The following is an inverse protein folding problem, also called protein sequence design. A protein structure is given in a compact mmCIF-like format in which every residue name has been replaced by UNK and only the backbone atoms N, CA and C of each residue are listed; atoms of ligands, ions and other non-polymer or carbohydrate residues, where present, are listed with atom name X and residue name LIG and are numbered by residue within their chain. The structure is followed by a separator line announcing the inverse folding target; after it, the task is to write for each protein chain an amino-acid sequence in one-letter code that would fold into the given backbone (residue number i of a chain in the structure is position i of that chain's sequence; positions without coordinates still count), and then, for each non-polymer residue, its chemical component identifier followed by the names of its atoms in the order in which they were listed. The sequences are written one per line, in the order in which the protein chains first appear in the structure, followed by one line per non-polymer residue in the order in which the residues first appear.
data_IF_393014920401
#
_entry.id   IF_393014920401
#
_cell.length_a   1.000
_cell.length_b   1.000
_cell.length_c   1.000
_cell.angle_alpha   90.00
_cell.angle_beta   90.00
_cell.angle_gamma   90.00
#
_symmetry.space_group_name_H-M   'P 1'
#
loop_
_entity.id
_entity.type
_entity.pdbx_description
1 polymer ?
#
# COMPACT_ATOMS: atom_id res chain seq x y z
N UNK A 1 0.47 29.02 -4.75
CA UNK A 1 1.24 28.15 -5.68
C UNK A 1 1.96 27.45 -4.68
N UNK A 2 1.96 25.87 -4.85
CA UNK A 2 2.24 25.20 -3.46
C UNK A 2 3.37 25.69 -3.28
N UNK A 3 4.21 24.82 -2.53
CA UNK A 3 5.73 25.32 -1.85
C UNK A 3 6.49 23.60 -1.80
N UNK A 4 7.30 23.64 -2.38
CA UNK A 4 8.14 22.01 -2.59
C UNK A 4 7.97 21.85 -3.93
N UNK A 5 8.11 20.15 -3.84
CA UNK A 5 8.11 19.47 -5.15
C UNK A 5 7.90 17.86 -4.55
N UNK A 6 7.52 17.86 -5.56
CA UNK A 6 7.07 16.32 -6.09
C UNK A 6 7.69 15.49 -7.05
N UNK A 7 8.91 14.79 -6.37
CA UNK A 7 9.28 14.33 -7.77
C UNK A 7 9.45 12.75 -8.20
N UNK A 8 9.01 12.46 -9.40
CA UNK A 8 9.32 11.35 -10.45
C UNK A 8 10.40 10.48 -9.47
N UNK A 9 10.99 9.47 -8.81
CA UNK A 9 11.91 8.60 -8.69
C UNK A 9 11.64 7.38 -9.46
N UNK A 10 10.50 6.84 -9.73
CA UNK A 10 10.91 5.90 -10.50
C UNK A 10 10.09 6.02 -11.84
N UNK A 11 9.75 5.23 -12.84
CA UNK A 11 8.97 5.91 -13.96
C UNK A 11 9.35 4.78 -15.17
N UNK A 12 8.45 3.81 -15.68
CA UNK A 12 8.69 3.31 -17.00
C UNK A 12 7.25 2.12 -17.19
N UNK A 13 7.64 1.08 -17.67
CA UNK A 13 6.95 -0.22 -17.53
C UNK A 13 7.13 -1.64 -17.85
N UNK A 14 7.10 -2.30 -16.93
CA UNK A 14 7.46 -3.64 -17.03
C UNK A 14 6.56 -4.83 -17.01
N UNK A 15 6.78 -6.06 -17.29
CA UNK A 15 6.38 -7.29 -17.21
C UNK A 15 5.91 -7.64 -15.70
N UNK A 16 5.15 -7.00 -14.58
CA UNK A 16 5.35 -8.00 -13.56
C UNK A 16 3.96 -6.74 -13.08
N UNK A 17 3.46 -6.93 -11.36
CA UNK A 17 2.96 -6.19 -10.52
C UNK A 17 3.66 -5.44 -9.56
N UNK A 18 2.36 -4.32 -9.68
CA UNK A 18 3.42 -3.38 -8.15
C UNK A 18 2.67 -3.57 -6.74
N UNK A 19 2.95 -4.32 -5.76
CA UNK A 19 2.50 -3.60 -4.37
C UNK A 19 3.19 -2.83 -3.75
N UNK A 20 1.99 -2.07 -2.72
CA UNK A 20 2.53 -1.07 -1.82
C UNK A 20 1.50 -0.55 -0.93
N UNK A 21 2.33 0.03 0.38
CA UNK A 21 1.53 -0.27 1.58
C UNK A 21 2.16 1.36 2.40
N UNK A 22 1.27 2.04 3.05
CA UNK A 22 1.76 2.76 4.09
C UNK A 22 1.45 2.77 5.23
N UNK A 23 2.24 2.87 6.33
CA UNK A 23 2.04 3.54 7.41
C UNK A 23 2.01 4.92 7.66
N UNK A 24 0.44 4.93 7.74
CA UNK A 24 0.70 6.62 8.45
C UNK A 24 0.24 7.38 9.03
N UNK A 25 0.29 6.76 10.27
CA UNK A 25 0.27 7.02 11.80
C UNK A 25 1.67 7.91 12.33
N UNK A 26 1.61 8.89 12.76
CA UNK A 26 2.51 9.78 13.10
C UNK A 26 3.58 9.14 14.25
N UNK A 27 4.56 9.09 14.28
CA UNK A 27 5.48 8.60 15.28
C UNK A 27 6.21 9.75 15.48
N UNK A 28 6.32 9.78 17.03
CA UNK A 28 7.16 10.96 17.63
C UNK A 28 8.63 10.54 17.70
N UNK A 29 9.79 10.59 17.46
CA UNK A 29 10.94 9.55 17.69
C UNK A 29 12.07 10.80 18.48
N UNK A 30 12.29 10.48 19.72
CA UNK A 30 12.91 11.86 20.84
C UNK A 30 13.61 10.84 21.94
N UNK A 31 13.57 11.10 23.30
CA UNK A 31 13.88 10.65 24.39
C UNK A 31 13.38 9.51 25.07
N UNK A 32 11.94 9.19 24.84
CA UNK A 32 10.97 8.13 25.20
C UNK A 32 11.06 7.24 23.94
N UNK A 33 10.56 7.66 23.15
CA UNK A 33 10.89 6.53 22.07
C UNK A 33 11.61 7.09 21.10
N UNK A 34 13.04 5.71 20.84
CA UNK A 34 13.90 6.12 19.74
C UNK A 34 13.84 5.10 18.99
N UNK A 35 13.48 4.27 18.91
CA UNK A 35 13.58 3.24 17.45
C UNK A 35 11.69 2.69 17.11
N UNK A 36 11.51 2.87 15.75
CA UNK A 36 10.47 2.37 15.56
C UNK A 36 10.61 1.17 14.36
N UNK A 37 10.15 0.09 14.30
CA UNK A 37 10.51 -0.94 13.32
C UNK A 37 9.06 -1.12 12.29
N UNK A 38 9.62 -0.91 11.40
CA UNK A 38 8.53 -0.84 10.11
C UNK A 38 8.70 -2.49 9.84
N UNK A 39 7.93 -3.62 9.52
CA UNK A 39 7.76 -4.83 8.65
C UNK A 39 7.58 -4.60 7.06
N UNK A 40 7.60 -5.59 6.72
CA UNK A 40 7.92 -5.48 5.40
C UNK A 40 7.98 -7.25 4.97
N UNK A 41 6.71 -7.60 3.98
CA UNK A 41 6.40 -8.74 4.54
C UNK A 41 6.48 -9.01 2.81
N UNK A 42 7.57 -10.10 1.95
CA UNK A 42 7.32 -9.96 0.44
C UNK A 42 6.80 -11.82 0.39
N UNK A 43 6.03 -11.59 -0.02
CA UNK A 43 5.08 -12.66 -0.96
C UNK A 43 6.32 -13.92 -2.10
N UNK A 44 6.96 -12.97 -2.62
CA UNK A 44 8.24 -13.50 -3.63
C UNK A 44 9.35 -12.48 -3.89
N UNK A 45 10.99 -13.60 -3.94
CA UNK A 45 11.35 -12.35 -4.57
C UNK A 45 11.58 -11.07 -5.16
N UNK A 46 11.57 -9.70 -4.86
CA UNK A 46 11.46 -8.80 -5.59
C UNK A 46 12.61 -8.38 -6.75
N UNK A 47 11.99 -8.21 -7.78
CA UNK A 47 12.76 -7.15 -8.75
C UNK A 47 12.97 -5.22 -8.41
N UNK A 48 12.59 -4.83 -7.56
CA UNK A 48 12.87 -3.70 -7.25
C UNK A 48 12.14 -3.48 -5.86
N UNK A 49 12.86 -3.09 -4.66
CA UNK A 49 11.76 -2.39 -3.65
C UNK A 49 12.42 -1.13 -3.24
N UNK A 50 11.36 -0.01 -3.23
CA UNK A 50 11.64 1.07 -2.53
C UNK A 50 11.40 1.20 -1.53
N UNK A 51 11.68 2.22 -0.42
CA UNK A 51 10.72 2.29 1.11
C UNK A 51 11.04 4.29 0.35
N UNK A 52 10.19 4.54 1.23
CA UNK A 52 9.76 6.13 1.51
C UNK A 52 9.81 6.53 2.77
N UNK A 53 10.14 7.43 3.32
CA UNK A 53 10.11 8.29 4.76
C UNK A 53 9.52 9.89 4.41
N UNK A 54 8.60 10.01 5.51
CA UNK A 54 8.30 11.50 5.60
C UNK A 54 8.28 11.65 6.91
N UNK A 55 9.05 13.35 7.10
CA UNK A 55 9.55 13.41 8.63
C UNK A 55 9.27 14.78 8.62
N UNK A 56 9.07 15.75 9.47
CA UNK A 56 8.78 16.43 9.78
C UNK A 56 9.42 16.93 11.19
N UNK A 57 10.27 18.08 11.50
CA UNK A 57 11.35 18.34 12.66
C UNK A 57 11.48 19.62 12.36
N UNK A 58 11.77 20.15 13.71
CA UNK A 58 11.77 21.74 13.90
C UNK A 58 13.04 22.18 12.93
N UNK A 59 12.97 23.35 12.10
CA UNK A 59 14.41 23.27 11.07
C UNK A 59 15.82 23.74 11.80
N UNK A 60 15.94 23.88 12.97
CA UNK A 60 16.96 24.02 13.88
C UNK A 60 17.55 22.21 14.13
N UNK A 61 16.93 21.77 14.09
CA UNK A 61 17.08 20.04 14.24
C UNK A 61 17.35 19.33 12.93
N UNK A 62 19.17 18.74 13.08
CA UNK A 62 19.45 17.61 12.39
C UNK A 62 18.88 16.39 12.39
N UNK A 63 18.67 15.39 11.87
CA UNK A 63 18.15 14.70 12.56
C UNK A 63 19.18 13.45 12.76
N UNK A 64 19.82 12.93 13.83
CA UNK A 64 20.73 11.84 14.14
C UNK A 64 20.30 10.54 14.33
N UNK A 65 19.98 9.91 13.16
CA UNK A 65 18.97 8.59 12.92
C UNK A 65 20.26 7.68 12.49
N UNK A 66 19.73 6.43 12.53
CA UNK A 66 20.35 5.12 11.73
C UNK A 66 19.45 4.57 11.32
N UNK A 67 19.39 4.30 9.88
CA UNK A 67 18.55 3.40 9.38
C UNK A 67 19.27 1.74 9.15
N UNK A 68 18.64 0.78 9.51
CA UNK A 68 18.45 -0.58 9.22
C UNK A 68 17.76 -1.59 8.54
N UNK A 69 18.00 -2.37 7.34
CA UNK A 69 17.31 -3.40 7.19
C UNK A 69 17.43 -4.76 7.47
N UNK A 70 17.13 -5.44 8.53
CA UNK A 70 17.26 -6.52 9.16
C UNK A 70 18.76 -6.10 9.42
N UNK A 71 20.00 -6.81 9.58
CA UNK A 71 21.25 -6.42 10.51
C UNK A 71 22.47 -5.48 9.40
N UNK A 72 21.44 -4.88 8.38
CA UNK A 72 22.22 -4.30 6.93
C UNK A 72 21.92 -2.80 7.68
N UNK A 73 23.27 -1.81 7.86
CA UNK A 73 23.27 -0.36 8.25
C UNK A 73 22.72 0.41 6.84
N UNK A 74 21.65 0.96 6.36
CA UNK A 74 21.49 1.82 5.22
C UNK A 74 22.10 3.03 4.88
N UNK A 75 23.33 3.01 5.64
CA UNK A 75 23.91 4.46 6.02
C UNK A 75 24.97 5.18 4.52
N UNK A 76 24.64 4.63 3.35
CA UNK A 76 25.22 4.67 2.03
C UNK A 76 23.95 5.85 1.71
N UNK A 77 24.06 7.07 0.99
CA UNK A 77 23.20 7.75 0.54
C UNK A 77 22.48 7.12 -0.73
N UNK A 78 21.49 7.39 -0.73
CA UNK A 78 20.75 7.57 -1.85
C UNK A 78 19.90 8.62 -1.93
N UNK A 79 20.28 9.84 -3.18
CA UNK A 79 19.21 11.04 -3.32
C UNK A 79 17.90 10.26 -4.09
N UNK A 80 16.91 11.27 -3.98
CA UNK A 80 16.54 12.39 -3.21
C UNK A 80 16.17 12.20 -1.74
N UNK A 81 16.73 13.71 -1.24
CA UNK A 81 16.19 14.19 0.36
C UNK A 81 15.27 15.08 -0.58
N UNK A 82 14.15 15.22 -0.17
CA UNK A 82 13.35 16.18 -0.80
C UNK A 82 13.11 16.93 0.55
N UNK A 83 13.53 18.35 1.07
CA UNK A 83 13.14 19.00 1.61
C UNK A 83 12.51 20.53 1.59
N UNK A 84 11.44 20.75 2.58
CA UNK A 84 10.82 21.87 2.59
C UNK A 84 10.71 22.48 3.84
N UNK A 85 10.54 23.96 4.09
CA UNK A 85 10.43 24.63 5.35
C UNK A 85 9.08 25.21 4.87
N UNK A 86 8.32 25.03 6.40
CA UNK A 86 7.61 25.60 6.26
C UNK A 86 7.49 26.81 7.44
N UNK A 87 8.86 27.32 7.72
CA UNK A 87 9.14 28.45 8.33
C UNK A 87 9.48 28.09 9.89
N UNK A 88 8.46 26.75 10.35
CA UNK A 88 9.34 26.56 11.68
C UNK A 88 10.04 25.49 11.71
N UNK A 89 8.96 24.52 11.01
CA UNK A 89 9.50 22.97 10.73
C UNK A 89 10.11 23.15 9.23
N UNK A 90 11.01 21.67 9.26
CA UNK A 90 11.22 20.80 7.95
C UNK A 90 10.74 19.95 7.78
N UNK A 91 10.43 19.48 6.55
CA UNK A 91 9.71 18.22 6.20
C UNK A 91 10.63 17.63 5.07
N UNK A 92 11.02 16.07 5.45
CA UNK A 92 12.31 15.91 4.69
C UNK A 92 10.82 14.39 4.22
N UNK A 93 11.14 14.51 2.72
CA UNK A 93 10.85 12.89 2.19
C UNK A 93 12.02 12.09 1.59
N UNK A 94 12.52 11.09 1.96
CA UNK A 94 13.61 9.98 1.64
C UNK A 94 12.93 9.01 1.23
N UNK A 95 13.70 8.35 -0.02
CA UNK A 95 13.37 7.26 -0.78
C UNK A 95 15.00 6.34 -0.56
N UNK A 96 14.49 5.04 -0.29
CA UNK A 96 15.62 4.06 -0.02
C UNK A 96 15.27 2.88 -1.37
N UNK A 97 16.38 2.71 -2.23
CA UNK A 97 16.41 1.41 -2.62
C UNK A 97 17.05 0.33 -2.12
N UNK A 98 16.19 -0.43 -1.47
CA UNK A 98 16.42 -1.53 -1.00
C UNK A 98 16.76 -2.98 -1.49
N UNK A 99 16.15 -2.79 -3.06
CA UNK A 99 16.44 -4.09 -3.67
C UNK A 99 17.04 -5.09 -3.65
N UNK A 100 18.54 -4.88 -3.54
CA UNK A 100 19.90 -5.43 -3.20
C UNK A 100 19.69 -6.59 -1.77
N UNK A 101 18.94 -5.87 -1.11
CA UNK A 101 19.59 -6.46 0.64
C UNK A 101 18.15 -7.08 0.89
N UNK A 102 16.72 -6.82 0.46
CA UNK A 102 15.79 -7.26 0.63
C UNK A 102 15.73 -8.91 0.43
N UNK A 103 14.91 -9.60 0.98
CA UNK A 103 15.19 -10.81 0.82
C UNK A 103 13.48 -11.19 0.85
N UNK A 104 13.36 -12.43 0.53
CA UNK A 104 11.70 -13.57 0.37
C UNK A 104 11.09 -13.68 1.69
N UNK A 105 9.99 -12.88 2.06
CA UNK A 105 9.34 -13.01 3.82
C UNK A 105 9.57 -11.87 4.29
N UNK A 106 9.55 -11.86 5.55
CA UNK A 106 9.48 -10.75 6.62
C UNK A 106 11.22 -9.94 6.39
N UNK A 107 10.97 -9.02 6.26
CA UNK A 107 11.90 -7.98 6.34
C UNK A 107 12.22 -6.75 7.11
N UNK A 108 12.54 -6.26 8.10
CA UNK A 108 12.34 -5.23 9.46
C UNK A 108 13.20 -4.49 8.43
N UNK A 109 12.96 -3.03 9.03
CA UNK A 109 13.18 -1.89 8.75
C UNK A 109 13.36 -0.52 9.68
N UNK A 110 14.83 -0.81 10.54
CA UNK A 110 15.16 0.03 11.74
C UNK A 110 15.15 1.25 11.45
N UNK A 111 14.27 2.04 12.18
CA UNK A 111 14.26 3.37 12.44
C UNK A 111 15.28 3.52 13.91
N UNK A 112 16.26 3.87 14.43
CA UNK A 112 16.84 4.12 15.39
C UNK A 112 17.25 5.40 15.74
N UNK A 113 16.48 6.35 16.48
CA UNK A 113 16.71 8.15 16.40
C UNK A 113 17.69 8.58 18.01
N UNK A 114 18.90 8.71 17.60
CA UNK A 114 19.82 9.25 18.84
C UNK A 114 20.19 10.54 19.43
N UNK A 115 18.84 11.70 18.61
CA UNK A 115 18.57 12.97 18.89
C UNK A 115 18.34 13.44 20.25
N UNK A 116 18.01 14.62 20.74
CA UNK A 116 17.46 14.44 22.18
C UNK A 116 16.47 15.41 21.64
N UNK A 117 16.29 16.24 20.54
CA UNK A 117 15.04 17.05 19.93
C UNK A 117 14.19 15.77 19.57
N UNK A 118 12.55 16.14 19.35
CA UNK A 118 11.53 15.05 18.97
C UNK A 118 11.44 15.66 17.77
N UNK A 119 11.41 14.28 16.62
CA UNK A 119 11.62 14.37 15.47
C UNK A 119 9.81 13.48 15.33
N UNK A 120 9.20 13.85 13.99
CA UNK A 120 7.99 13.46 13.69
C UNK A 120 7.91 12.05 12.46
N UNK A 121 8.41 10.79 12.66
CA UNK A 121 7.82 10.20 11.29
C UNK A 121 6.87 10.62 10.76
N UNK A 122 5.90 10.99 10.15
CA UNK A 122 4.76 11.27 9.55
C UNK A 122 4.01 10.17 9.02
N UNK A 123 4.76 9.49 8.24
CA UNK A 123 4.39 8.43 7.13
C UNK A 123 5.79 7.38 6.85
N UNK A 124 5.50 6.14 6.71
CA UNK A 124 6.50 5.21 6.01
C UNK A 124 6.00 4.45 5.24
N UNK A 125 6.24 4.01 3.99
CA UNK A 125 6.06 3.03 3.18
C UNK A 125 6.34 2.65 2.30
N UNK A 126 6.26 1.25 1.74
CA UNK A 126 7.30 0.82 0.56
C UNK A 126 6.31 0.17 -0.84
N UNK A 127 7.41 0.15 -1.66
CA UNK A 127 6.89 -0.10 -3.39
C UNK A 127 7.47 -1.33 -3.48
N UNK A 128 6.82 -2.61 -3.91
CA UNK A 128 7.46 -3.47 -4.41
C UNK A 128 7.05 -4.36 -5.77
N UNK A 129 8.00 -3.78 -6.80
CA UNK A 129 7.82 -4.72 -8.04
C UNK A 129 8.12 -6.08 -8.12
N UNK A 130 6.95 -7.06 -8.86
CA UNK A 130 6.70 -8.56 -8.44
C UNK A 130 6.90 -8.85 -10.17
N UNK A 131 8.09 -9.69 -10.84
CA UNK A 131 8.07 -10.58 -12.16
C UNK A 131 6.70 -11.10 -11.90
N UNK A 132 5.71 -10.66 -13.04
CA UNK A 132 4.81 -11.57 -13.41
C UNK A 132 4.40 -11.83 -14.73
N UNK A 133 4.40 -12.91 -15.47
CA UNK A 133 4.21 -13.26 -17.27
C UNK A 133 3.02 -12.91 -16.93
N UNK A 134 3.05 -12.27 -18.48
CA UNK A 134 1.61 -11.54 -19.45
C UNK A 134 1.21 -10.55 -18.48
N UNK A 135 1.69 -9.77 -17.21
CA UNK A 135 1.28 -9.10 -16.64
C UNK A 135 1.81 -7.44 -17.72
N UNK A 136 1.59 -6.46 -17.88
CA UNK A 136 2.11 -5.61 -18.52
C UNK A 136 2.10 -4.33 -17.94
N UNK A 137 2.69 -3.76 -16.38
CA UNK A 137 2.48 -2.29 -15.79
C UNK A 137 2.95 -1.39 -16.53
N UNK A 138 2.56 -0.18 -16.01
CA UNK A 138 2.73 1.25 -16.43
C UNK A 138 3.06 1.76 -15.47
N UNK A 139 3.97 2.81 -14.91
CA UNK A 139 3.63 3.10 -13.33
C UNK A 139 4.77 4.43 -13.83
N UNK A 140 4.12 5.12 -12.73
CA UNK A 140 4.80 6.90 -12.19
C UNK A 140 4.68 6.73 -11.09
N UNK A 141 5.67 6.80 -10.21
CA UNK A 141 6.15 6.91 -8.34
C UNK A 141 6.54 7.89 -8.38
N UNK A 142 5.81 8.86 -7.48
CA UNK A 142 6.28 10.50 -7.56
C UNK A 142 6.45 10.54 -5.61
N UNK A 143 7.33 10.73 -5.18
CA UNK A 143 7.62 10.67 -3.63
C UNK A 143 8.03 12.42 -3.39
N UNK A 144 8.29 13.54 -2.64
CA UNK A 144 8.43 14.63 -1.88
C UNK A 144 7.43 15.36 -0.78
N UNK A 145 7.08 16.95 -0.89
CA UNK A 145 6.59 17.38 -0.12
C UNK A 145 5.92 18.49 -1.13
N UNK A 146 4.92 18.56 -1.09
CA UNK A 146 4.13 19.96 -1.41
C UNK A 146 3.70 20.24 -0.35
N UNK A 147 3.84 21.98 0.16
CA UNK A 147 2.84 22.48 1.06
C UNK A 147 1.68 23.41 0.35
N UNK A 148 0.40 23.09 0.23
CA UNK A 148 -0.50 23.89 0.29
C UNK A 148 -1.07 24.65 1.24
N UNK A 149 -1.13 26.11 0.73
CA UNK A 149 -1.77 27.62 1.59
C UNK A 149 -3.05 27.17 1.19
N UNK A 150 -3.85 27.94 1.76
CA UNK A 150 -5.75 28.30 1.94
C UNK A 150 -5.39 28.85 0.05
N UNK A 151 -6.35 28.27 -0.57
CA UNK A 151 -6.71 28.67 -1.78
C UNK A 151 -5.42 28.03 -3.24
N UNK A 152 -4.94 27.37 -2.34
CA UNK A 152 -3.81 26.69 -3.34
C UNK A 152 -4.87 25.28 -4.32
N UNK A 153 -4.27 25.61 -5.72
CA UNK A 153 -4.46 24.21 -5.88
C UNK A 153 -3.37 23.83 -6.82
N UNK A 154 -3.29 22.60 -7.08
CA UNK A 154 -2.68 21.44 -8.41
C UNK A 154 -3.12 20.47 -8.65
N UNK A 155 -2.90 19.60 -9.71
CA UNK A 155 -2.88 18.59 -10.47
C UNK A 155 -2.04 17.39 -10.57
N UNK A 156 -2.37 16.44 -10.65
CA UNK A 156 -1.67 15.24 -11.15
C UNK A 156 -2.36 14.97 -12.10
N UNK A 157 -1.00 13.97 -12.94
CA UNK A 157 -2.47 12.90 -13.95
C UNK A 157 -2.23 11.58 -13.94
N UNK A 158 -3.05 11.22 -14.11
CA UNK A 158 -3.30 9.84 -13.11
C UNK A 158 -3.96 9.06 -14.57
N UNK A 159 -2.82 7.39 -14.53
CA UNK A 159 -3.81 6.78 -15.59
C UNK A 159 -3.82 5.55 -15.45
N UNK A 160 -5.09 5.05 -14.34
CA UNK A 160 -5.15 4.08 -13.87
C UNK A 160 -5.96 4.41 -12.70
N UNK A 161 -4.94 3.17 -11.78
CA UNK A 161 -5.23 3.19 -10.12
C UNK A 161 -3.94 4.48 -9.93
N UNK A 162 -4.54 5.07 -8.64
CA UNK A 162 -3.93 6.58 -8.55
C UNK A 162 -4.02 6.00 -6.95
N UNK A 163 -2.75 6.80 -6.33
CA UNK A 163 -3.04 6.52 -4.90
C UNK A 163 -2.23 8.06 -4.86
N UNK A 164 -2.15 8.84 -3.21
CA UNK A 164 -1.66 10.14 -2.83
C UNK A 164 -1.80 9.81 -1.43
N UNK A 165 -0.93 10.14 -0.25
CA UNK A 165 -0.67 10.77 0.72
C UNK A 165 -0.70 12.13 1.10
N UNK A 166 -1.56 11.98 1.90
CA UNK A 166 -2.08 13.37 2.09
C UNK A 166 -2.21 14.13 4.14
N UNK A 167 -2.05 14.71 4.12
CA UNK A 167 -2.56 15.63 5.77
C UNK A 167 -3.17 16.71 5.43
N UNK A 168 -4.39 16.76 6.19
CA UNK A 168 -4.58 18.54 6.69
C UNK A 168 -4.04 18.73 7.92
N UNK A 169 -3.26 19.68 7.92
CA UNK A 169 -3.03 20.25 9.38
C UNK A 169 -3.72 21.80 9.40
N UNK A 170 -5.25 21.78 9.21
CA UNK A 170 -5.89 22.69 9.52
C UNK A 170 -7.31 22.30 10.13
N UNK A 171 -8.05 22.85 11.30
CA UNK A 171 -8.83 22.49 12.45
C UNK A 171 -10.02 22.45 11.29
N UNK A 172 -10.21 23.79 10.68
CA UNK A 172 -11.20 24.51 10.06
C UNK A 172 -10.99 24.46 8.40
N UNK A 173 -9.93 23.81 7.79
CA UNK A 173 -9.55 23.46 6.68
C UNK A 173 -10.18 22.30 6.27
N UNK A 174 -10.11 22.12 4.72
CA UNK A 174 -10.63 21.06 3.83
C UNK A 174 -10.01 21.14 2.68
N UNK A 175 -8.43 19.68 3.00
CA UNK A 175 -8.21 19.50 1.76
C UNK A 175 -9.11 18.39 0.69
N UNK A 176 -9.49 19.00 -0.79
CA UNK A 176 -9.95 18.12 -1.05
C UNK A 176 -9.19 17.25 -2.45
N UNK A 177 -9.41 16.26 -2.91
CA UNK A 177 -9.04 15.20 -4.32
C UNK A 177 -9.81 14.86 -4.53
N UNK A 178 -10.12 15.43 -5.68
CA UNK A 178 -11.39 15.08 -6.68
C UNK A 178 -12.51 15.76 -5.59
N UNK A 179 -13.73 14.42 -5.43
CA UNK A 179 -14.35 14.47 -4.66
C UNK A 179 -14.27 14.02 -3.16
N UNK A 180 -13.15 13.57 -3.17
CA UNK A 180 -12.53 13.12 -1.42
C UNK A 180 -12.15 13.95 -0.58
N UNK A 181 -12.81 14.33 0.63
CA UNK A 181 -12.22 15.22 1.23
C UNK A 181 -11.75 14.51 2.41
N UNK A 182 -10.06 14.76 2.72
CA UNK A 182 -9.42 14.17 3.76
C UNK A 182 -9.56 14.63 5.05
N UNK A 183 -10.13 13.84 6.16
CA UNK A 183 -10.38 14.19 7.41
C UNK A 183 -9.52 14.23 8.21
N UNK A 184 -10.35 15.04 9.36
CA UNK A 184 -9.27 15.39 10.34
C UNK A 184 -8.30 16.33 10.47
N UNK A 185 -8.09 16.94 11.72
CA UNK A 185 -6.94 17.87 12.17
C UNK A 185 -5.60 17.30 12.33
N UNK A 186 -4.48 17.10 11.62
CA UNK A 186 -3.73 16.39 11.23
C UNK A 186 -3.37 15.07 11.16
N UNK A 187 -4.96 14.69 10.93
CA UNK A 187 -4.52 13.30 9.92
C UNK A 187 -3.56 12.98 8.60
N UNK A 188 -3.13 12.04 8.40
CA UNK A 188 -2.50 12.05 7.22
C UNK A 188 -3.65 10.49 6.83
N UNK A 189 -4.09 10.87 5.50
CA UNK A 189 -4.93 9.80 4.87
C UNK A 189 -4.39 9.44 3.32
N UNK A 190 -4.67 8.48 3.16
CA UNK A 190 -4.07 7.64 2.28
C UNK A 190 -5.13 7.19 1.36
N UNK A 191 -5.23 8.04 -0.28
CA UNK A 191 -6.41 8.25 -0.72
C UNK A 191 -5.69 7.71 -2.08
N UNK A 192 -6.82 6.86 -2.44
CA UNK A 192 -6.92 5.58 -3.83
C UNK A 192 -8.51 6.26 -4.61
N UNK A 193 -7.64 5.99 -6.25
CA UNK A 193 -8.71 7.33 -6.83
C UNK A 193 -8.24 6.03 -8.05
N UNK A 194 -9.30 5.62 -9.08
CA UNK A 194 -9.28 4.79 -10.62
C UNK A 194 -9.47 5.93 -11.59
N UNK A 195 -8.63 6.56 -12.26
CA UNK A 195 -8.92 7.70 -13.43
C UNK A 195 -8.27 7.40 -14.35
N UNK A 196 -8.48 8.30 -15.39
CA UNK A 196 -7.98 8.55 -16.50
C UNK A 196 -8.13 9.84 -16.61
N UNK A 197 -6.97 10.92 -16.79
CA UNK A 197 -6.90 12.51 -16.28
C UNK A 197 -6.37 12.98 -15.25
N UNK A 198 -6.85 14.14 -15.10
CA UNK A 198 -6.28 15.16 -14.18
C UNK A 198 -6.74 14.57 -12.35
N UNK A 199 -6.32 14.55 -11.58
CA UNK A 199 -6.67 14.51 -10.70
C UNK A 199 -6.36 15.99 -9.72
N UNK A 200 -7.61 16.64 -9.02
CA UNK A 200 -7.22 17.93 -8.79
C UNK A 200 -7.39 17.89 -7.36
N UNK A 201 -6.46 18.33 -6.21
CA UNK A 201 -5.97 18.70 -5.64
C UNK A 201 -6.45 20.25 -5.00
N UNK A 202 -7.23 20.80 -4.27
CA UNK A 202 -7.13 22.01 -3.64
C UNK A 202 -7.82 22.20 -2.24
N UNK A 203 -6.61 23.14 -1.68
CA UNK A 203 -6.79 23.33 0.02
C UNK A 203 -7.71 24.89 0.12
N UNK A 204 -8.87 24.11 1.15
CA UNK A 204 -9.67 25.33 1.24
C UNK A 204 -9.68 25.65 2.58
N UNK A 205 -9.53 26.98 3.08
CA UNK A 205 -9.93 27.44 4.57
C UNK A 205 -10.14 29.42 4.38
N UNK A 206 -10.05 29.66 5.07
CA UNK A 206 -10.13 31.24 5.39
C UNK A 206 -8.74 31.63 5.00
N UNK A 207 -8.82 32.37 4.02
CA UNK A 207 -7.62 33.47 3.64
C UNK A 207 -6.58 34.34 4.50
N UNK A 208 -6.81 34.26 5.77
CA UNK A 208 -6.30 34.60 7.04
C UNK A 208 -5.64 33.60 8.03
N UNK A 209 -6.27 32.48 7.67
CA UNK A 209 -5.82 31.20 8.45
C UNK A 209 -4.25 30.80 8.11
N UNK A 210 -3.60 30.55 9.05
CA UNK A 210 -2.11 29.80 9.05
C UNK A 210 -2.56 28.43 8.56
N UNK A 211 -3.41 27.58 8.51
CA UNK A 211 -3.42 26.10 8.11
C UNK A 211 -2.70 25.81 7.21
N UNK A 212 -2.18 24.43 6.69
CA UNK A 212 -1.31 23.99 5.91
C UNK A 212 -1.85 22.45 5.69
N UNK A 213 -1.61 22.17 4.38
CA UNK A 213 -2.22 20.97 4.15
C UNK A 213 -1.05 20.35 3.12
N UNK A 214 -0.44 18.93 3.10
CA UNK A 214 0.99 18.50 2.64
C UNK A 214 0.43 16.84 1.99
N UNK A 215 0.88 17.23 0.59
CA UNK A 215 0.81 16.00 -0.23
C UNK A 215 2.35 15.28 -0.33
N UNK A 216 2.66 14.41 0.34
CA UNK A 216 3.55 13.54 0.52
C UNK A 216 3.98 12.15 -0.66
N UNK A 217 3.18 11.84 -1.59
CA UNK A 217 3.14 10.64 -2.61
C UNK A 217 2.47 10.68 -3.41
N UNK A 218 2.50 10.47 -4.87
CA UNK A 218 1.40 10.32 -5.82
C UNK A 218 1.98 9.40 -6.70
N UNK A 219 1.18 7.99 -6.51
CA UNK A 219 1.53 7.30 -7.77
C UNK A 219 0.48 6.54 -8.31
N UNK A 220 0.55 6.85 -10.05
CA UNK A 220 -0.11 6.40 -10.78
C UNK A 220 0.84 5.01 -12.07
N UNK A 221 -0.61 3.84 -11.63
CA UNK A 221 0.00 2.31 -12.12
C UNK A 221 -1.29 2.13 -12.60
N UNK A 222 -1.29 1.86 -14.24
CA UNK A 222 -1.68 1.14 -14.82
C UNK A 222 -1.47 -0.46 -15.18
N UNK A 223 -2.42 -1.17 -14.90
CA UNK A 223 -2.08 -2.64 -15.11
C UNK A 223 -2.91 -2.99 -16.68
N UNK A 224 -2.60 -4.01 -17.74
CA UNK A 224 -3.27 -4.75 -18.44
C UNK A 224 -2.31 -6.51 -17.92
N UNK A 225 -3.56 -6.99 -17.05
CA UNK A 225 -4.14 -8.28 -16.23
C UNK A 225 -4.16 -9.25 -17.28
N UNK A 226 -3.54 -10.25 -16.99
CA UNK A 226 -4.44 -11.71 -17.71
C UNK A 226 -5.32 -11.93 -17.26
N UNK A 227 -6.52 -13.11 -17.98
CA UNK A 227 -7.20 -13.07 -17.28
C UNK A 227 -7.17 -14.32 -16.56
N UNK A 228 -7.56 -13.54 -15.14
CA UNK A 228 -7.89 -14.67 -13.97
C UNK A 228 -9.28 -15.26 -13.76
N UNK A 229 -9.43 -16.10 -13.88
CA UNK A 229 -10.49 -17.16 -13.66
C UNK A 229 -10.45 -17.94 -12.81
N UNK A 230 -11.69 -18.16 -12.22
CA UNK A 230 -11.66 -19.65 -11.33
C UNK A 230 -13.02 -20.39 -11.55
N UNK A 231 -13.33 -21.58 -11.81
CA UNK A 231 -14.37 -22.17 -12.18
C UNK A 231 -14.80 -22.66 -10.20
N UNK A 232 -15.83 -22.40 -9.63
CA UNK A 232 -15.84 -22.72 -8.03
C UNK A 232 -17.21 -23.91 -8.26
N UNK A 233 -17.29 -25.23 -7.97
CA UNK A 233 -18.75 -25.82 -8.07
C UNK A 233 -18.28 -26.74 -6.51
N UNK A 234 -19.48 -26.40 -6.04
CA UNK A 234 -20.01 -27.11 -5.01
C UNK A 234 -21.48 -27.71 -4.72
N UNK A 235 -20.81 -28.93 -4.43
CA UNK A 235 -21.81 -29.94 -4.06
C UNK A 235 -21.95 -30.24 -2.64
N UNK A 236 -23.53 -30.28 -1.99
CA UNK A 236 -23.69 -30.96 -0.48
C UNK A 236 -23.91 -32.38 -0.58
N UNK A 237 -23.45 -33.04 0.59
CA UNK A 237 -23.95 -34.34 0.85
C UNK A 237 -24.31 -34.12 1.86
N UNK A 238 -24.20 -35.94 2.10
CA UNK A 238 -24.50 -36.10 4.07
C UNK A 238 -23.36 -35.75 5.19
N UNK A 239 -22.35 -35.64 4.58
CA UNK A 239 -21.17 -35.55 5.68
C UNK A 239 -20.26 -34.09 5.19
N UNK A 240 -21.16 -33.18 4.24
CA UNK A 240 -20.44 -32.02 4.66
C UNK A 240 -20.62 -31.27 2.94
N UNK A 241 -19.62 -30.45 2.61
CA UNK A 241 -19.54 -29.67 1.14
C UNK A 241 -18.56 -30.54 0.65
N UNK A 242 -18.41 -30.78 -0.72
CA UNK A 242 -17.55 -30.80 -1.99
C UNK A 242 -17.43 -29.55 -2.60
N UNK A 243 -16.13 -29.08 -2.75
CA UNK A 243 -15.68 -28.07 -2.75
C UNK A 243 -14.74 -28.42 -4.13
N UNK A 244 -15.10 -28.13 -5.53
CA UNK A 244 -14.07 -28.49 -7.14
C UNK A 244 -13.99 -26.91 -7.22
N UNK A 245 -12.22 -26.79 -7.25
CA UNK A 245 -12.10 -25.12 -7.74
C UNK A 245 -11.34 -25.50 -9.52
N UNK A 246 -11.57 -25.10 -10.30
CA UNK A 246 -10.61 -25.08 -11.67
C UNK A 246 -10.10 -24.15 -12.05
N UNK A 247 -8.80 -23.97 -12.46
CA UNK A 247 -7.92 -22.97 -12.86
C UNK A 247 -8.56 -22.59 -14.19
N UNK A 248 -9.25 -21.54 -14.40
CA UNK A 248 -9.53 -20.96 -15.67
C UNK A 248 -8.52 -20.08 -16.66
N UNK A 249 -7.68 -19.64 -15.43
CA UNK A 249 -6.76 -18.59 -15.87
C UNK A 249 -5.95 -18.66 -16.85
N UNK A 250 -5.29 -17.59 -17.71
CA UNK A 250 -4.10 -17.23 -18.22
C UNK A 250 -2.74 -17.92 -17.88
N UNK A 251 -3.22 -17.51 -17.04
CA UNK A 251 -1.67 -17.63 -16.07
C UNK A 251 -1.94 -18.82 -14.88
N UNK A 252 -0.74 -19.65 -14.86
CA UNK A 252 -0.78 -20.17 -13.10
C UNK A 252 -0.91 -19.29 -11.57
N UNK A 253 -1.07 -19.81 -11.17
CA UNK A 253 -1.41 -18.77 -10.19
C UNK A 253 -0.63 -19.21 -8.74
N UNK A 254 0.27 -18.48 -8.31
CA UNK A 254 0.97 -18.31 -7.01
C UNK A 254 0.54 -19.51 -6.07
N UNK A 255 -1.09 -18.91 -5.60
CA UNK A 255 -1.35 -19.58 -4.88
C UNK A 255 -3.33 -19.76 -4.98
N UNK A 256 -3.92 -20.67 -4.41
CA UNK A 256 -5.50 -20.50 -4.49
C UNK A 256 -5.87 -20.73 -2.69
N UNK A 257 -6.27 -19.55 -2.13
CA UNK A 257 -6.85 -19.28 -0.61
C UNK A 257 -8.40 -19.60 -0.83
N UNK A 258 -8.59 -20.74 0.06
CA UNK A 258 -10.22 -21.00 0.40
C UNK A 258 -10.32 -20.55 1.86
N UNK A 259 -11.43 -19.88 1.86
CA UNK A 259 -12.27 -19.34 3.24
C UNK A 259 -13.58 -20.32 3.30
N UNK A 260 -13.84 -20.93 3.85
CA UNK A 260 -15.65 -21.04 4.38
C UNK A 260 -16.16 -20.97 5.51
N UNK A 261 -17.06 -20.21 5.25
CA UNK A 261 -17.97 -19.54 6.28
C UNK A 261 -18.91 -19.83 6.44
N UNK A 262 -19.64 -20.43 7.73
CA UNK A 262 -21.00 -20.43 7.95
C UNK A 262 -22.11 -19.19 8.67
N UNK A 263 -22.76 -18.78 8.19
CA UNK A 263 -22.90 -17.57 8.76
C UNK A 263 -22.17 -15.87 9.33
N UNK A 264 -20.97 -15.98 8.41
CA UNK A 264 -20.04 -15.17 8.72
C UNK A 264 -18.62 -15.75 9.84
N UNK A 265 -18.66 -16.55 10.05
CA UNK A 265 -17.72 -17.61 10.94
C UNK A 265 -16.88 -18.48 10.37
N UNK A 266 -15.65 -18.27 10.12
CA UNK A 266 -14.85 -19.31 9.35
C UNK A 266 -14.49 -20.85 10.02
N UNK A 267 -14.98 -21.60 9.42
CA UNK A 267 -15.36 -23.03 9.61
C UNK A 267 -14.18 -23.66 8.75
N UNK A 268 -13.58 -23.75 7.73
CA UNK A 268 -12.29 -24.15 7.25
C UNK A 268 -11.78 -22.95 6.48
N UNK A 269 -10.21 -23.45 6.78
CA UNK A 269 -9.17 -22.57 5.48
C UNK A 269 -8.30 -23.41 5.04
N UNK A 270 -7.92 -23.55 3.39
CA UNK A 270 -6.67 -23.95 2.89
C UNK A 270 -6.05 -23.24 2.23
N UNK A 271 -5.30 -23.53 2.00
CA UNK A 271 -4.27 -22.82 0.74
C UNK A 271 -3.23 -24.35 0.14
N UNK A 272 -3.69 -23.79 -1.40
CA UNK A 272 -2.73 -24.58 -2.29
C UNK A 272 -1.38 -24.08 -3.11
N UNK A 273 -0.96 -24.50 -3.13
CA UNK A 273 0.35 -22.75 -3.99
C UNK A 273 1.06 -23.62 -5.42
N UNK A 274 1.01 -22.81 -6.33
CA UNK A 274 1.48 -23.22 -7.40
C UNK A 274 0.61 -24.07 -8.35
N UNK A 275 -0.45 -23.07 -8.68
CA UNK A 275 -1.64 -23.97 -9.21
C UNK A 275 -1.35 -23.49 -11.45
N UNK A 276 -0.79 -25.01 -11.60
CA UNK A 276 -1.39 -24.24 -13.20
C UNK A 276 -2.23 -23.82 -13.87
N UNK A 277 -2.23 -23.61 -14.97
CA UNK A 277 -3.68 -23.29 -15.66
C UNK A 277 -4.53 -24.94 -16.28
N UNK A 278 -5.29 -25.05 -16.22
CA UNK A 278 -6.59 -25.76 -16.24
C UNK A 278 -6.40 -26.85 -15.52
N UNK A 279 -5.19 -26.79 -14.19
CA UNK A 279 -5.99 -27.44 -13.21
C UNK A 279 -7.16 -27.64 -12.32
N UNK A 280 -7.23 -28.56 -11.87
CA UNK A 280 -8.54 -28.89 -10.91
C UNK A 280 -8.40 -29.76 -9.21
N UNK A 281 -8.82 -28.80 -8.15
CA UNK A 281 -8.52 -28.98 -6.82
C UNK A 281 -9.70 -29.59 -6.33
N UNK A 282 -10.07 -30.70 -5.38
CA UNK A 282 -11.20 -31.17 -5.10
C UNK A 282 -11.15 -31.29 -3.95
N UNK A 283 -11.50 -31.28 -2.83
CA UNK A 283 -11.88 -31.27 -1.59
C UNK A 283 -13.17 -31.56 -0.85
N UNK A 284 -13.25 -31.83 0.26
CA UNK A 284 -14.46 -31.92 1.11
C UNK A 284 -14.14 -31.01 2.77
N UNK A 285 -15.17 -30.46 3.14
CA UNK A 285 -15.17 -29.92 4.33
C UNK A 285 -15.92 -30.75 4.83
N UNK A 286 -16.08 -30.86 6.01
CA UNK A 286 -16.78 -31.51 6.88
C UNK A 286 -17.60 -30.11 7.55
N UNK A 287 -18.97 -30.38 7.57
CA UNK A 287 -19.95 -29.76 7.85
C UNK A 287 -20.18 -30.63 9.60
N UNK A 288 -20.69 -29.23 10.61
CA UNK A 288 -21.24 -29.37 11.70
C UNK A 288 -22.58 -30.17 12.10
N UNK A 289 -22.92 -30.97 13.00
CA UNK A 289 -24.21 -32.00 12.72
C UNK A 289 -25.37 -30.88 13.40
N UNK A 290 -26.19 -30.88 12.10
CA UNK A 290 -27.91 -30.13 12.39
C UNK A 290 -27.67 -28.51 12.27
N UNK A 291 -26.92 -28.68 11.37
CA UNK A 291 -26.68 -26.49 10.52
C UNK A 291 -27.67 -26.15 9.80
N UNK A 292 -28.87 -25.14 10.12
CA UNK A 292 -28.83 -24.21 8.95
C UNK A 292 -28.16 -22.77 8.63
N UNK A 293 -28.00 -22.47 7.56
CA UNK A 293 -27.53 -20.83 7.40
C UNK A 293 -27.09 -21.13 6.21
N UNK A 294 -26.41 -20.11 5.94
CA UNK A 294 -26.07 -19.29 4.88
C UNK A 294 -23.81 -19.92 4.43
N UNK A 295 -23.99 -21.00 3.73
CA UNK A 295 -22.64 -21.18 3.70
C UNK A 295 -21.93 -20.44 2.69
N UNK A 296 -21.02 -19.76 2.75
CA UNK A 296 -19.76 -18.54 1.69
C UNK A 296 -18.65 -19.48 1.27
N UNK A 297 -18.49 -19.93 0.12
CA UNK A 297 -17.27 -20.57 -0.11
C UNK A 297 -16.62 -19.24 -0.76
N UNK A 298 -14.99 -18.66 -0.31
CA UNK A 298 -15.12 -17.54 -0.67
C UNK A 298 -13.27 -18.13 -1.24
N UNK A 299 -13.12 -18.02 -2.11
CA UNK A 299 -11.86 -18.57 -3.09
C UNK A 299 -11.04 -17.47 -3.65
N UNK A 300 -9.93 -16.76 -3.63
CA UNK A 300 -9.06 -16.23 -3.86
C UNK A 300 -7.84 -16.55 -4.28
N UNK A 301 -7.83 -16.02 -6.01
CA UNK A 301 -6.32 -16.57 -7.09
C UNK A 301 -5.18 -15.59 -6.59
N UNK A 302 -4.53 -15.81 -6.31
CA UNK A 302 -3.30 -15.41 -6.00
C UNK A 302 -2.37 -15.05 -7.11
N UNK A 303 -1.52 -14.07 -7.83
CA UNK A 303 -0.60 -14.14 -8.78
C UNK A 303 0.38 -12.96 -8.40
N UNK A 304 1.51 -12.99 -8.01
CA UNK A 304 2.55 -11.70 -7.65
C UNK A 304 1.81 -10.86 -6.89
N UNK A 305 1.06 -10.94 -5.67
CA UNK A 305 0.75 -10.26 -4.94
C UNK A 305 -0.63 -9.28 -5.62
N UNK A 306 -1.37 -9.94 -6.94
CA UNK A 306 -2.49 -9.16 -7.47
C UNK A 306 -3.18 -10.94 -6.79
N UNK A 307 -4.82 -10.22 -6.54
CA UNK A 307 -6.17 -10.90 -6.08
C UNK A 307 -6.57 -11.17 -6.27
N UNK A 308 -7.52 -11.53 -6.53
CA UNK A 308 -9.07 -11.80 -7.43
C UNK A 308 -9.86 -13.26 -6.72
N UNK A 309 -11.17 -12.25 -6.21
CA UNK A 309 -11.95 -13.04 -5.09
C UNK A 309 -13.27 -13.31 -5.92
N UNK A 310 -13.65 -14.64 -5.54
CA UNK A 310 -14.80 -15.78 -6.17
C UNK A 310 -15.53 -16.46 -4.90
N UNK A 311 -16.77 -15.66 -5.05
CA UNK A 311 -17.73 -15.67 -3.71
C UNK A 311 -18.74 -17.20 -4.15
N UNK A 312 -18.82 -18.13 -3.82
CA UNK A 312 -20.09 -19.04 -4.32
C UNK A 312 -20.71 -19.32 -2.18
N UNK A 313 -22.12 -18.64 -2.47
CA UNK A 313 -23.30 -19.22 -1.32
C UNK A 313 -23.97 -20.26 -1.73
N UNK A 314 -23.99 -21.31 -0.84
CA UNK A 314 -25.04 -22.45 -0.63
C UNK A 314 -25.70 -21.89 0.35
N UNK A 315 -27.61 -22.51 0.51
CA UNK A 315 -27.97 -22.16 1.92
C UNK A 315 -27.83 -23.57 1.92
N UNK A 316 -28.06 -24.16 3.31
CA UNK A 316 -27.82 -25.23 4.08
C UNK A 316 -29.17 -25.23 5.63
#
# INVERSE_FOLDING_TARGET
MPTGNMVTFDRGSFTGTIDYDFFINPIKLGASEKEFNYVIDLDNKPEKVYVILNIERNKNVDPKWRLWLNDFSLTKEFRPNIEVEDGVHKISSIIYDISPLVKQGRNEFLIAYRGIHEITLESIGHVVFYKAEKFETRYDLMAGVLILKPGDELKFDCFGECHLVAKNNGKDARLLIDDYQVSGENDIEEVRLNKHGNIYVKFISSEKSKSLAYIYNFYSINYKIPTIDLEVNTQLDDQGVNISIKNLSEVELDKIIVNVLLNGLSINYKMFNNIESLRSLDFKVALPPNRKGNLLIRVVGVKSGFRKTFDKSVII
#
